data_IF_025884360378
#
_entry.id   IF_025884360378
#
_cell.length_a   1.000
_cell.length_b   1.000
_cell.length_c   1.000
_cell.angle_alpha   90.00
_cell.angle_beta   90.00
_cell.angle_gamma   90.00
#
_symmetry.space_group_name_H-M   'P 1'
#
loop_
_entity.id
_entity.type
_entity.pdbx_description
1 polymer ?
#
# COMPACT_ATOMS: atom_id res chain seq x y z
N UNK A 1 -10.92 -14.73 3.36
CA UNK A 1 -10.73 -13.33 4.29
C UNK A 1 -10.27 -12.27 3.65
N UNK A 2 -11.08 -11.37 3.39
CA UNK A 2 -10.09 -9.74 2.55
C UNK A 2 -10.15 -8.96 4.15
N UNK A 3 -8.90 -8.15 4.64
CA UNK A 3 -9.03 -7.28 5.32
C UNK A 3 -8.50 -6.42 4.61
N UNK A 4 -9.37 -5.17 4.22
CA UNK A 4 -9.26 -4.15 3.23
C UNK A 4 -9.87 -2.65 4.52
N UNK A 5 -10.18 -3.06 5.58
CA UNK A 5 -10.60 -1.44 6.32
C UNK A 5 -9.34 -0.84 6.42
N UNK A 6 -9.46 0.23 6.37
CA UNK A 6 -8.29 1.41 7.04
C UNK A 6 -8.43 2.40 7.17
N UNK A 7 -7.56 3.11 7.96
CA UNK A 7 -7.73 5.01 7.76
C UNK A 7 -6.39 5.27 8.28
N UNK A 8 -6.25 6.69 7.31
CA UNK A 8 -4.79 7.42 7.04
C UNK A 8 -4.02 8.04 8.11
N UNK A 9 -4.85 8.10 9.32
CA UNK A 9 -5.19 8.99 10.67
C UNK A 9 -5.32 10.75 10.22
N UNK A 10 -4.66 11.39 11.41
CA UNK A 10 -4.60 13.16 11.04
C UNK A 10 -3.80 13.00 9.55
N UNK A 11 -3.74 14.07 8.52
CA UNK A 11 -3.08 14.77 7.84
C UNK A 11 -1.42 15.77 8.70
N UNK A 12 -0.60 15.15 8.55
CA UNK A 12 0.64 15.56 9.05
C UNK A 12 1.46 14.45 8.92
N UNK A 13 3.10 15.50 8.05
CA UNK A 13 4.06 14.43 7.86
C UNK A 13 5.02 14.83 8.81
N UNK A 14 4.60 15.50 9.60
CA UNK A 14 6.24 15.93 11.03
C UNK A 14 6.33 15.36 12.05
N UNK A 15 7.32 14.86 12.41
CA UNK A 15 7.21 13.99 13.43
C UNK A 15 6.34 14.69 14.89
N UNK A 16 7.15 15.91 15.23
CA UNK A 16 6.45 17.19 16.10
C UNK A 16 4.95 17.28 15.95
N UNK A 17 4.57 17.48 15.18
CA UNK A 17 2.61 17.87 14.97
C UNK A 17 2.12 16.24 15.24
N UNK A 18 2.89 15.23 15.20
CA UNK A 18 2.11 13.74 15.49
C UNK A 18 1.42 13.86 16.17
N UNK A 19 0.00 13.59 17.09
CA UNK A 19 -0.62 13.20 17.80
C UNK A 19 -0.70 11.83 18.58
N UNK A 20 0.17 11.49 19.36
CA UNK A 20 -0.14 10.32 20.17
C UNK A 20 -1.22 9.67 20.39
N UNK A 21 -2.45 10.12 20.43
CA UNK A 21 -3.93 9.28 20.87
C UNK A 21 -4.15 9.00 19.14
N UNK A 22 -4.04 9.92 17.71
CA UNK A 22 -4.24 9.46 16.50
C UNK A 22 -3.17 8.43 16.34
N UNK A 23 -1.82 8.33 16.71
CA UNK A 23 -0.89 7.11 16.51
C UNK A 23 -1.34 6.36 17.07
N UNK A 24 -1.96 5.86 17.89
CA UNK A 24 -2.52 4.91 18.63
C UNK A 24 -3.90 4.37 18.06
N UNK A 25 -4.65 5.61 17.98
CA UNK A 25 -5.88 5.12 16.75
C UNK A 25 -5.43 4.31 15.67
N UNK A 26 -4.70 5.09 14.99
CA UNK A 26 -3.94 4.35 13.47
C UNK A 26 -4.06 2.99 13.50
N UNK A 27 -2.72 2.38 14.54
CA UNK A 27 -2.50 1.39 14.70
C UNK A 27 -3.28 0.30 15.06
N UNK A 28 -4.95 0.63 16.21
CA UNK A 28 -5.90 0.21 16.49
C UNK A 28 -6.70 -0.35 15.18
N UNK A 29 -6.66 0.25 14.51
CA UNK A 29 -7.65 0.32 13.27
C UNK A 29 -7.14 -1.01 12.29
N UNK A 30 -5.98 -0.18 12.26
CA UNK A 30 -5.21 -0.94 10.56
C UNK A 30 -4.42 -2.49 11.16
N UNK A 31 -3.39 -2.30 12.70
CA UNK A 31 -3.00 -3.34 12.84
C UNK A 31 -3.55 -4.24 14.04
N UNK A 32 -4.10 -4.08 14.85
CA UNK A 32 -4.52 -4.88 15.64
C UNK A 32 -6.22 -5.00 14.91
N UNK A 33 -6.86 -4.08 13.97
CA UNK A 33 -8.25 -4.66 13.71
C UNK A 33 -7.65 -6.41 12.58
N UNK A 34 -6.58 -5.91 11.94
CA UNK A 34 -5.77 -7.09 11.05
C UNK A 34 -5.80 -8.05 11.98
N UNK A 35 -4.95 -7.80 12.61
CA UNK A 35 -4.46 -9.50 13.66
C UNK A 35 -6.14 -9.98 14.33
N UNK A 36 -7.27 -9.79 14.39
CA UNK A 36 -7.89 -9.79 15.02
C UNK A 36 -9.24 -10.99 13.63
N UNK A 37 -8.71 -9.96 12.50
CA UNK A 37 -9.39 -10.67 11.38
C UNK A 37 -8.77 -11.98 11.09
N UNK A 38 -7.29 -12.24 10.69
CA UNK A 38 -6.69 -13.11 10.47
C UNK A 38 -6.92 -14.28 11.77
N UNK A 39 -6.50 -13.76 13.25
CA UNK A 39 -7.24 -14.50 14.24
C UNK A 39 -8.50 -15.74 13.94
N UNK A 40 -9.98 -14.69 13.59
CA UNK A 40 -11.00 -14.75 13.66
C UNK A 40 -11.21 -15.91 12.20
N UNK A 41 -10.72 -15.35 11.23
CA UNK A 41 -10.56 -16.41 9.72
C UNK A 41 -9.84 -17.46 10.06
N UNK A 42 -8.43 -17.79 10.74
CA UNK A 42 -7.68 -18.47 10.92
C UNK A 42 -8.70 -19.67 11.77
N UNK A 43 -9.57 -19.41 13.03
CA UNK A 43 -10.16 -20.68 13.63
C UNK A 43 -11.30 -21.18 12.75
N UNK A 44 -11.50 -20.52 11.85
CA UNK A 44 -12.47 -21.21 10.68
C UNK A 44 -11.71 -22.18 9.79
N UNK A 45 -10.59 -21.69 9.18
CA UNK A 45 -9.67 -22.16 8.12
C UNK A 45 -8.79 -23.38 8.36
N UNK A 46 -8.38 -23.20 9.34
CA UNK A 46 -7.25 -24.56 9.77
C UNK A 46 -8.71 -25.76 10.21
N UNK A 47 -9.74 -25.77 10.96
CA UNK A 47 -10.21 -27.25 10.61
C UNK A 47 -10.92 -27.29 9.05
N UNK A 48 -10.94 -26.20 7.93
CA UNK A 48 -11.34 -26.71 7.04
C UNK A 48 -10.09 -27.32 5.85
N UNK A 49 -8.57 -27.21 6.47
CA UNK A 49 -7.73 -27.28 5.36
C UNK A 49 -7.76 -26.59 4.38
N UNK A 50 -8.43 -25.35 4.14
CA UNK A 50 -8.01 -24.62 3.00
C UNK A 50 -8.36 -23.25 3.42
N UNK A 51 -7.70 -22.25 3.07
CA UNK A 51 -8.10 -20.98 2.80
C UNK A 51 -7.13 -19.59 2.33
N UNK A 52 -7.68 -18.49 1.99
CA UNK A 52 -6.93 -17.90 1.55
C UNK A 52 -6.89 -16.36 2.65
N UNK A 53 -6.56 -15.68 3.13
CA UNK A 53 -6.16 -14.33 3.99
C UNK A 53 -5.30 -13.14 3.03
N UNK A 54 -6.18 -11.78 2.80
CA UNK A 54 -5.38 -11.49 1.78
C UNK A 54 -5.68 -9.61 2.84
N UNK A 55 -4.51 -8.66 2.66
CA UNK A 55 -4.64 -7.98 3.46
C UNK A 55 -4.14 -6.91 2.26
N UNK A 56 -4.76 -5.63 2.62
CA UNK A 56 -4.41 -4.04 1.62
C UNK A 56 -3.58 -3.55 2.21
N UNK A 57 -1.83 -3.69 2.39
CA UNK A 57 -1.13 -2.78 2.84
C UNK A 57 -1.06 -1.91 2.28
N UNK A 58 -0.19 -1.10 1.25
CA UNK A 58 -0.07 0.35 0.65
C UNK A 58 1.65 0.17 -0.15
N UNK A 59 1.91 1.35 -0.81
CA UNK A 59 2.76 1.66 -1.28
C UNK A 59 3.76 2.01 -0.37
N UNK A 60 3.53 2.60 0.41
CA UNK A 60 4.26 3.08 2.19
C UNK A 60 4.84 2.23 2.55
N UNK A 61 4.42 0.93 2.74
CA UNK A 61 4.84 -0.04 3.52
C UNK A 61 6.29 -0.69 2.59
N UNK A 62 6.85 -0.31 1.59
CA UNK A 62 8.07 -0.66 0.83
C UNK A 62 8.95 0.37 0.52
N UNK A 63 8.05 1.93 0.28
CA UNK A 63 9.25 2.59 0.63
C UNK A 63 8.76 3.92 1.39
N UNK A 64 9.65 4.97 1.52
CA UNK A 64 9.10 5.79 2.57
C UNK A 64 8.56 7.28 1.58
N UNK A 65 7.75 7.65 1.71
CA UNK A 65 6.87 8.87 1.53
C UNK A 65 6.19 9.56 2.48
N UNK A 66 5.83 11.27 2.03
CA UNK A 66 5.26 12.26 2.63
C UNK A 66 3.88 12.20 3.30
N UNK A 67 3.71 10.79 4.12
CA UNK A 67 2.35 10.44 4.77
C UNK A 67 2.48 10.77 6.18
N UNK A 68 1.60 10.40 6.75
CA UNK A 68 1.79 10.04 8.15
C UNK A 68 2.52 9.11 8.83
N UNK A 69 3.23 9.46 9.98
CA UNK A 69 4.14 7.91 10.45
C UNK A 69 3.15 7.47 11.09
N UNK A 70 1.98 7.28 11.41
CA UNK A 70 1.50 6.13 12.42
C UNK A 70 0.72 5.20 11.10
N UNK A 71 0.66 6.15 9.56
CA UNK A 71 -0.14 5.10 8.44
C UNK A 71 1.21 4.46 8.02
N UNK A 72 2.15 4.73 7.75
CA UNK A 72 3.40 4.09 7.96
C UNK A 72 3.92 3.06 8.22
N UNK A 73 3.70 3.21 9.66
CA UNK A 73 3.79 2.55 11.06
C UNK A 73 3.10 1.09 10.34
N UNK A 74 2.12 1.44 10.35
CA UNK A 74 0.68 0.56 10.32
C UNK A 74 0.95 -0.38 8.87
N UNK A 75 1.26 0.24 8.28
CA UNK A 75 1.33 -0.35 7.09
C UNK A 75 2.52 -1.57 6.59
N UNK A 76 3.77 -1.06 7.56
CA UNK A 76 4.59 -1.57 7.81
C UNK A 76 4.49 -3.24 9.01
N UNK A 77 3.90 -2.42 9.97
CA UNK A 77 3.74 -3.71 10.91
C UNK A 77 2.36 -4.80 10.35
N UNK A 78 1.71 -4.34 9.44
CA UNK A 78 0.56 -5.28 8.81
C UNK A 78 1.47 -6.34 7.78
N UNK A 79 2.53 -5.71 6.81
CA UNK A 79 3.40 -6.19 6.36
C UNK A 79 4.37 -7.09 7.11
N UNK A 80 4.55 -7.21 8.39
CA UNK A 80 5.04 -7.90 8.90
C UNK A 80 4.73 -9.36 9.60
N UNK A 81 3.10 -8.40 9.98
CA UNK A 81 2.29 -10.10 10.34
C UNK A 81 1.94 -10.58 9.54
N UNK A 82 1.33 -10.27 8.42
CA UNK A 82 1.47 -10.99 6.88
C UNK A 82 2.55 -12.50 6.53
N UNK A 83 3.71 -11.75 6.51
CA UNK A 83 4.77 -12.58 6.33
C UNK A 83 4.66 -13.70 7.48
N UNK A 84 4.40 -13.29 8.49
CA UNK A 84 4.76 -14.62 9.71
C UNK A 84 3.69 -15.72 9.55
N UNK A 85 2.56 -14.74 9.54
CA UNK A 85 0.93 -15.33 9.04
C UNK A 85 1.47 -16.44 8.18
N UNK A 86 1.59 -16.05 6.97
CA UNK A 86 1.90 -17.07 5.60
C UNK A 86 2.77 -18.14 5.75
N UNK A 87 3.60 -18.14 6.66
CA UNK A 87 4.61 -19.08 7.12
C UNK A 87 3.82 -20.03 8.14
N UNK A 88 3.53 -19.41 8.99
CA UNK A 88 2.59 -20.41 9.94
C UNK A 88 1.40 -20.77 9.58
N UNK A 89 0.15 -19.77 9.27
CA UNK A 89 -0.55 -20.96 8.44
C UNK A 89 -0.58 -21.73 6.91
N UNK A 90 0.62 -21.46 6.35
CA UNK A 90 0.84 -22.39 5.49
C UNK A 90 0.51 -23.76 5.54
N UNK A 91 1.29 -24.10 6.94
CA UNK A 91 1.13 -25.83 6.91
C UNK A 91 -0.37 -26.64 7.11
N UNK A 92 -1.57 -25.58 7.68
CA UNK A 92 -3.04 -25.55 7.31
C UNK A 92 -3.70 -25.67 5.94
N UNK A 93 -2.85 -24.72 5.30
CA UNK A 93 -3.33 -25.20 3.80
C UNK A 93 -4.18 -23.84 3.14
N UNK A 94 -3.52 -22.88 3.69
CA UNK A 94 -4.18 -21.90 3.98
C UNK A 94 -3.09 -20.72 3.34
N UNK A 95 -3.36 -20.00 2.38
CA UNK A 95 -2.75 -18.75 1.86
C UNK A 95 -2.60 -17.34 2.42
N UNK A 96 -1.64 -16.86 2.57
CA UNK A 96 -1.70 -15.18 3.29
C UNK A 96 -0.88 -14.22 2.01
N UNK A 97 -1.29 -13.44 1.57
CA UNK A 97 -1.11 -12.25 0.62
C UNK A 97 -0.96 -11.16 0.99
N UNK A 98 -0.55 -10.42 0.54
CA UNK A 98 -1.23 -9.01 0.35
C UNK A 98 -1.29 -8.33 -0.77
N UNK A 99 -1.59 -6.75 -1.16
CA UNK A 99 -2.19 -6.22 -2.06
C UNK A 99 -1.61 -4.61 -1.77
N UNK A 100 -0.22 -4.58 -2.60
CA UNK A 100 0.21 -3.20 -2.23
C UNK A 100 -0.19 -1.45 -2.78
N UNK A 101 -1.16 -0.91 -2.80
CA UNK A 101 -1.19 -0.34 -3.48
C UNK A 101 -0.93 1.18 -3.66
N UNK A 102 -0.87 1.55 -5.39
CA UNK A 102 -0.29 3.10 -5.24
C UNK A 102 -1.43 3.87 -4.57
N UNK A 103 -1.65 5.42 -5.33
CA UNK A 103 -2.80 6.18 -4.82
C UNK A 103 -3.92 6.33 -5.43
N UNK A 104 -4.83 5.68 -5.28
CA UNK A 104 -6.12 6.09 -5.93
C UNK A 104 -7.39 6.81 -5.21
N UNK A 105 -7.86 7.12 -6.42
CA UNK A 105 -9.09 8.17 -6.10
C UNK A 105 -9.93 7.82 -4.87
N UNK A 106 -9.61 7.19 -4.06
CA UNK A 106 -10.68 6.64 -2.75
C UNK A 106 -11.35 7.87 -1.70
N UNK A 107 -11.60 7.63 -0.66
CA UNK A 107 -12.20 8.50 0.46
C UNK A 107 -10.86 8.33 1.18
N UNK A 108 -10.22 7.19 1.48
CA UNK A 108 -9.40 7.29 2.65
C UNK A 108 -7.61 8.24 1.44
N UNK A 109 -7.92 7.66 0.74
CA UNK A 109 -6.70 8.56 0.04
C UNK A 109 -6.75 10.23 -0.16
N UNK A 110 -7.99 10.49 -0.66
CA UNK A 110 -8.53 11.86 -0.93
C UNK A 110 -7.91 12.60 0.74
N UNK A 111 -8.72 12.60 1.48
CA UNK A 111 -8.62 12.46 3.42
C UNK A 111 -7.20 12.53 3.78
N UNK A 112 -6.30 11.48 2.98
CA UNK A 112 -5.17 11.49 3.60
C UNK A 112 -3.93 12.15 2.83
N UNK A 113 -4.25 12.82 1.74
CA UNK A 113 -3.38 13.67 1.34
C UNK A 113 -4.37 14.95 1.19
N UNK A 114 -5.33 15.32 1.78
CA UNK A 114 -6.09 16.76 1.36
C UNK A 114 -6.75 17.11 0.53
N UNK A 115 -6.80 16.15 -0.57
CA UNK A 115 -6.90 16.11 -1.91
C UNK A 115 -8.60 15.85 -2.31
N UNK A 116 -8.97 16.71 -3.89
CA UNK A 116 -10.56 16.03 -4.03
C UNK A 116 -10.07 15.34 -5.43
N UNK A 117 -10.47 14.32 -5.76
CA UNK A 117 -10.16 13.05 -6.55
C UNK A 117 -9.99 13.65 -7.63
N UNK A 118 -9.99 14.36 -8.83
CA UNK A 118 -9.82 14.67 -9.91
C UNK A 118 -8.63 15.39 -9.65
N UNK A 119 -8.34 15.86 -9.25
CA UNK A 119 -6.35 16.69 -8.60
C UNK A 119 -5.67 15.62 -8.04
N UNK A 120 -6.43 14.74 -7.27
CA UNK A 120 -5.22 13.31 -6.89
C UNK A 120 -5.12 12.62 -7.87
N UNK A 121 -5.67 12.15 -9.23
CA UNK A 121 -5.94 11.07 -10.75
C UNK A 121 -4.96 12.22 -11.18
N UNK A 122 -4.72 13.89 -11.06
CA UNK A 122 -3.84 14.58 -12.21
C UNK A 122 -2.44 14.12 -11.42
N UNK A 123 -2.36 14.45 -10.66
CA UNK A 123 -1.19 13.77 -9.58
C UNK A 123 -0.63 12.56 -9.79
N UNK A 124 -1.26 11.88 -9.49
CA UNK A 124 -0.61 10.55 -9.73
C UNK A 124 -0.41 10.19 -11.10
N UNK A 125 -1.23 10.68 -12.21
CA UNK A 125 -1.28 10.73 -13.64
C UNK A 125 0.09 11.70 -14.06
N UNK A 126 0.63 12.66 -13.84
CA UNK A 126 1.77 13.38 -13.78
C UNK A 126 2.79 12.42 -13.54
N UNK A 127 2.99 12.19 -12.42
CA UNK A 127 3.90 11.26 -11.78
C UNK A 127 4.12 9.40 -12.14
N UNK A 128 3.63 8.93 -13.15
CA UNK A 128 3.50 7.62 -13.32
C UNK A 128 4.26 7.55 -14.60
N UNK A 129 4.81 6.43 -14.62
CA UNK A 129 5.72 5.78 -15.47
C UNK A 129 4.94 5.08 -16.46
N UNK A 130 4.04 4.53 -16.27
CA UNK A 130 2.80 3.52 -17.56
C UNK A 130 1.99 4.77 -17.64
N UNK A 131 2.39 4.92 -19.27
CA UNK A 131 1.29 6.51 -19.37
C UNK A 131 0.08 5.96 -20.30
N UNK A 132 -0.79 7.26 -20.45
CA UNK A 132 -2.10 6.23 -20.79
C UNK A 132 -3.37 5.56 -19.93
N UNK A 133 -3.17 5.76 -18.80
CA UNK A 133 -3.64 4.64 -17.84
C UNK A 133 -3.67 5.24 -16.47
N UNK A 134 -5.34 5.17 -15.77
CA UNK A 134 -5.32 5.82 -14.73
C UNK A 134 -5.25 4.36 -13.37
N UNK A 135 -4.89 4.55 -12.17
CA UNK A 135 -5.26 3.15 -11.01
C UNK A 135 -6.85 3.59 -10.47
N UNK A 136 -7.09 2.58 -11.13
CA UNK A 136 -8.70 2.51 -10.35
C UNK A 136 -8.79 1.79 -9.34
N UNK A 137 -10.08 1.84 -8.50
CA UNK A 137 -10.23 0.87 -7.43
C UNK A 137 -10.64 -0.69 -7.98
N UNK A 138 -10.96 -0.51 -9.48
CA UNK A 138 -11.01 -1.94 -9.89
C UNK A 138 -10.32 -2.75 -10.31
N UNK A 139 -8.79 -2.17 -10.73
CA UNK A 139 -7.49 -2.94 -10.59
C UNK A 139 -6.98 -3.38 -9.49
N UNK A 140 -7.54 -2.75 -8.12
CA UNK A 140 -6.62 -2.92 -7.10
C UNK A 140 -8.06 -4.18 -6.76
N UNK A 141 -9.32 -4.21 -7.06
CA UNK A 141 -10.25 -5.38 -6.63
C UNK A 141 -9.64 -6.65 -7.43
N UNK A 142 -9.39 -6.22 -9.38
CA UNK A 142 -9.01 -7.71 -9.85
C UNK A 142 -7.53 -8.77 -9.17
N UNK A 143 -6.69 -7.07 -8.40
CA UNK A 143 -5.56 -7.75 -7.75
C UNK A 143 -5.84 -8.85 -6.99
N UNK A 144 -6.89 -8.40 -5.79
CA UNK A 144 -7.24 -9.23 -4.94
C UNK A 144 -7.75 -10.22 -5.16
N UNK A 145 -8.85 -10.13 -6.44
CA UNK A 145 -9.43 -11.22 -6.77
C UNK A 145 -8.51 -12.64 -7.21
N UNK A 146 -7.52 -12.08 -7.74
CA UNK A 146 -6.53 -13.23 -8.39
C UNK A 146 -6.00 -14.25 -7.10
N UNK A 147 -5.47 -12.92 -6.19
CA UNK A 147 -4.72 -13.48 -5.00
C UNK A 147 -5.42 -14.35 -4.23
N UNK A 148 -7.00 -13.99 -4.20
CA UNK A 148 -7.85 -15.23 -3.45
C UNK A 148 -8.83 -16.18 -4.07
N UNK A 149 -8.23 -16.65 -5.49
CA UNK A 149 -9.09 -16.90 -5.95
C UNK A 149 -7.56 -18.51 -6.03
N UNK A 150 -8.47 -19.49 -6.91
CA UNK A 150 -7.63 -20.90 -6.88
C UNK A 150 -6.30 -20.45 -8.02
N UNK A 151 -6.73 -19.15 -8.79
CA UNK A 151 -5.72 -19.10 -9.99
C UNK A 151 -4.03 -19.10 -9.29
N UNK A 152 -4.05 -18.35 -7.87
CA UNK A 152 -3.05 -18.43 -6.72
C UNK A 152 -2.46 -19.26 -6.16
N UNK A 153 -2.90 -20.39 -6.63
CA UNK A 153 -3.09 -21.68 -5.84
C UNK A 153 -1.51 -21.92 -4.87
N UNK A 154 -0.61 -21.69 -5.60
CA UNK A 154 0.51 -21.66 -5.19
C UNK A 154 1.35 -20.33 -4.93
N UNK A 155 0.69 -19.90 -4.55
CA UNK A 155 1.10 -17.56 -4.35
C UNK A 155 0.89 -17.61 -2.87
N UNK A 156 2.12 -17.60 -1.92
CA UNK A 156 2.10 -17.60 -0.44
C UNK A 156 2.97 -16.49 0.07
N UNK A 157 2.49 -15.31 0.69
CA UNK A 157 3.72 -14.60 1.37
C UNK A 157 3.64 -12.97 0.27
N UNK A 158 3.14 -13.28 -0.86
CA UNK A 158 3.41 -11.97 -1.91
C UNK A 158 3.05 -11.07 -1.46
N UNK A 159 3.62 -10.08 -1.64
CA UNK A 159 3.49 -8.45 -1.96
C UNK A 159 3.42 -8.44 -3.31
N UNK A 160 2.22 -8.09 -3.55
CA UNK A 160 1.75 -7.51 -5.08
C UNK A 160 1.89 -6.14 -5.18
N UNK A 161 2.56 -5.36 -5.67
CA UNK A 161 2.61 -4.37 -5.34
C UNK A 161 1.86 -3.61 -7.17
N UNK A 162 0.92 -2.73 -6.67
CA UNK A 162 -0.01 -2.07 -8.00
C UNK A 162 0.23 -0.74 -8.12
N UNK A 163 2.07 -0.23 -8.27
CA UNK A 163 2.03 1.03 -8.26
C UNK A 163 2.67 1.99 -9.95
N UNK A 164 2.25 0.42 -10.58
CA UNK A 164 2.94 1.02 -12.33
C UNK A 164 4.50 1.37 -12.35
N UNK A 165 5.10 0.83 -11.33
CA UNK A 165 6.58 0.96 -11.08
C UNK A 165 7.64 2.22 -10.63
N UNK A 166 6.56 2.56 -9.80
CA UNK A 166 6.75 4.23 -9.01
C UNK A 166 8.14 3.75 -7.92
N UNK A 167 7.85 2.60 -6.89
CA UNK A 167 8.48 2.04 -6.19
C UNK A 167 9.86 1.93 -6.84
N UNK A 168 10.17 1.27 -8.11
CA UNK A 168 11.58 1.20 -8.41
C UNK A 168 12.44 2.47 -9.05
N UNK A 169 11.41 3.48 -8.50
CA UNK A 169 12.67 4.85 -9.53
C UNK A 169 12.75 5.54 -8.34
N UNK A 170 13.90 6.18 -8.36
CA UNK A 170 14.34 7.19 -7.57
C UNK A 170 14.28 8.99 -8.64
N UNK A 171 13.21 9.50 -7.94
CA UNK A 171 12.86 10.56 -9.03
C UNK A 171 13.56 11.88 -7.98
N UNK A 172 13.91 11.99 -7.48
CA UNK A 172 14.88 12.67 -6.87
C UNK A 172 16.45 13.56 -7.48
N UNK A 173 17.03 11.79 -7.59
CA UNK A 173 18.26 11.70 -8.55
C UNK A 173 18.02 12.18 -10.16
N UNK A 174 16.93 11.57 -10.93
CA UNK A 174 16.39 11.70 -12.29
C UNK A 174 16.60 13.26 -12.29
N UNK A 175 15.78 13.92 -11.55
CA UNK A 175 15.24 15.25 -11.11
C UNK A 175 16.32 16.70 -11.22
N UNK A 176 17.51 16.00 -10.66
CA UNK A 176 18.30 16.76 -10.29
C UNK A 176 19.74 16.59 -11.54
N UNK A 177 19.57 15.11 -11.69
CA UNK A 177 20.74 15.36 -13.00
C UNK A 177 19.56 15.94 -14.60
N UNK A 178 18.19 15.96 -14.15
CA UNK A 178 17.95 16.94 -15.77
C UNK A 178 18.04 18.35 -15.87
N UNK A 179 17.85 18.90 -14.31
CA UNK A 179 18.38 19.94 -13.78
C UNK A 179 19.80 20.82 -14.26
N UNK A 180 20.28 19.57 -14.23
CA UNK A 180 22.12 19.90 -14.30
C UNK A 180 21.93 19.95 -15.87
N UNK A 181 21.59 19.11 -16.74
CA UNK A 181 21.26 19.13 -17.93
C UNK A 181 20.69 20.22 -18.68
N UNK A 182 20.04 20.59 -18.04
CA UNK A 182 18.76 21.93 -18.83
C UNK A 182 19.88 23.46 -18.53
N UNK A 183 20.26 23.39 -17.39
CA UNK A 183 21.45 24.51 -16.91
C UNK A 183 22.29 24.35 -18.05
N UNK A 184 23.00 23.76 -18.74
CA UNK A 184 24.39 23.73 -19.72
C UNK A 184 23.52 23.82 -20.98
N UNK A 185 22.20 23.55 -21.33
CA UNK A 185 21.92 23.93 -22.46
C UNK A 185 21.46 25.07 -22.47
N UNK A 186 21.09 26.14 -21.98
CA UNK A 186 21.00 27.66 -21.87
C UNK A 186 22.59 28.29 -21.46
N UNK A 187 23.65 27.97 -21.10
CA UNK A 187 24.87 28.25 -21.30
C UNK A 187 25.71 28.49 -22.67
N UNK A 188 25.19 27.12 -23.72
CA UNK A 188 25.53 27.12 -24.82
C UNK A 188 24.62 28.23 -25.78
N UNK A 189 23.73 28.34 -25.22
CA UNK A 189 23.21 29.51 -26.35
C UNK A 189 23.37 31.10 -26.43
N UNK A 190 24.36 32.01 -25.27
CA UNK A 190 25.00 32.64 -25.48
C UNK A 190 26.53 32.52 -26.30
#
# INVERSE_FOLDING_TARGET
MFKNAGISGNNGSQILESEDEDFKRVLNVNVFGAFLGAKHAARVMIPSGKGSILFTASLVSVMANDVSHSYVASKYGMVGMAKNLSVELGQYGIRVNWVSPFAVGTPLARKGLGMEKNNLEEVVSSCAKLKGVVLETEDIAEAALYLGSDKSKYVNGLNLIVDEGNSLTNSVFSKALKSLFFLDLHVLQL
#
